data_IF_748223848148
#
_entry.id   IF_748223848148
#
_cell.length_a   1.000
_cell.length_b   1.000
_cell.length_c   1.000
_cell.angle_alpha   90.00
_cell.angle_beta   90.00
_cell.angle_gamma   90.00
#
_symmetry.space_group_name_H-M   'P 1'
#
loop_
_entity.id
_entity.type
_entity.pdbx_description
1 polymer ?
#
# COMPACT_ATOMS: atom_id res chain seq x y z
N UNK A 1 -9.07 10.80 -17.19
CA UNK A 1 -7.89 9.31 -16.40
C UNK A 1 -7.54 9.81 -15.38
N UNK A 2 -8.65 9.61 -14.39
CA UNK A 2 -8.52 10.37 -12.90
C UNK A 2 -7.64 9.00 -12.29
N UNK A 3 -6.90 9.53 -11.44
CA UNK A 3 -5.96 9.20 -10.79
C UNK A 3 -6.23 8.23 -9.36
N UNK A 4 -7.64 8.06 -9.16
CA UNK A 4 -8.46 7.62 -8.07
C UNK A 4 -7.81 6.31 -7.53
N UNK A 5 -7.41 5.29 -8.66
CA UNK A 5 -6.71 4.30 -8.24
C UNK A 5 -5.42 4.14 -7.65
N UNK A 6 -4.69 4.98 -8.32
CA UNK A 6 -3.17 5.52 -7.80
C UNK A 6 -3.41 5.90 -6.32
N UNK A 7 -4.45 7.17 -5.88
CA UNK A 7 -4.39 7.45 -5.00
C UNK A 7 -5.15 6.65 -3.45
N UNK A 8 -6.16 5.69 -4.18
CA UNK A 8 -6.24 4.03 -2.91
C UNK A 8 -5.77 3.90 -2.98
N UNK A 9 -4.19 3.06 -3.88
CA UNK A 9 -3.27 2.40 -3.52
C UNK A 9 -2.10 3.30 -2.55
N UNK A 10 -2.42 4.66 -2.61
CA UNK A 10 -1.45 5.28 -1.94
C UNK A 10 -2.30 5.37 -0.29
N UNK A 11 -3.40 5.70 -0.20
CA UNK A 11 -4.05 4.97 0.83
C UNK A 11 -3.53 4.32 1.47
N UNK A 12 -4.19 2.88 0.88
CA UNK A 12 -3.94 1.90 1.33
C UNK A 12 -2.66 1.23 2.00
N UNK A 13 -1.46 1.89 1.18
CA UNK A 13 0.21 1.49 1.44
C UNK A 13 0.21 2.15 3.12
N UNK A 14 -0.29 3.74 3.02
CA UNK A 14 0.18 4.58 3.97
C UNK A 14 -0.72 3.76 5.00
N UNK A 15 -1.93 3.48 5.12
CA UNK A 15 -2.74 2.61 6.23
C UNK A 15 -2.60 1.50 6.32
N UNK A 16 -2.26 0.60 5.53
CA UNK A 16 -2.35 -0.79 6.08
C UNK A 16 -1.10 -1.11 6.22
N UNK A 17 -1.03 -1.78 7.55
CA UNK A 17 0.78 -1.86 7.80
C UNK A 17 0.82 -3.53 7.02
N UNK A 18 0.15 -4.27 7.32
CA UNK A 18 0.52 -5.53 6.87
C UNK A 18 0.97 -6.06 5.11
N UNK A 19 0.35 -5.09 4.44
CA UNK A 19 0.58 -4.87 2.87
C UNK A 19 1.84 -3.67 2.83
N UNK A 20 1.83 -2.85 3.72
CA UNK A 20 3.24 -1.93 3.64
C UNK A 20 4.77 -2.64 3.75
N UNK A 21 4.57 -3.66 4.94
CA UNK A 21 5.68 -4.70 5.06
C UNK A 21 5.77 -5.42 3.87
N UNK A 22 4.57 -6.14 3.09
CA UNK A 22 4.86 -6.64 2.18
C UNK A 22 5.14 -6.04 1.00
N UNK A 23 4.85 -4.82 0.64
CA UNK A 23 5.84 -4.20 -0.33
C UNK A 23 6.91 -3.75 0.39
N UNK A 24 7.02 -3.73 0.98
CA UNK A 24 8.61 -3.19 1.53
C UNK A 24 9.81 -4.36 1.22
N UNK A 25 9.14 -5.52 0.83
CA UNK A 25 9.56 -6.47 0.89
C UNK A 25 9.83 -7.05 -0.89
N UNK A 26 8.66 -7.09 -1.21
CA UNK A 26 8.24 -7.17 -2.54
C UNK A 26 7.52 -6.22 -3.16
N UNK A 27 7.83 -5.18 -3.56
CA UNK A 27 6.69 -4.51 -4.10
C UNK A 27 5.92 -4.70 -5.28
N UNK A 28 6.46 -5.05 -6.28
CA UNK A 28 5.48 -5.80 -7.18
C UNK A 28 4.62 -7.11 -7.28
N UNK A 29 5.12 -7.90 -5.96
CA UNK A 29 3.89 -9.02 -5.27
C UNK A 29 2.65 -8.22 -4.82
N UNK A 30 3.09 -7.58 -3.87
CA UNK A 30 2.23 -6.57 -3.30
C UNK A 30 0.96 -5.74 -4.14
N UNK A 31 2.11 -5.03 -5.26
CA UNK A 31 0.66 -4.55 -6.09
C UNK A 31 0.03 -5.06 -6.88
N UNK A 32 0.63 -6.56 -6.74
CA UNK A 32 -0.25 -8.01 -8.07
C UNK A 32 -1.15 -8.36 -6.81
N UNK A 33 -1.10 -8.40 -6.09
CA UNK A 33 -1.98 -8.59 -4.99
C UNK A 33 -3.24 -7.83 -4.95
N UNK A 34 -3.41 -6.85 -5.15
CA UNK A 34 -3.80 -5.70 -5.00
C UNK A 34 -5.10 -5.42 -6.52
N UNK A 35 -3.66 -5.76 -7.97
CA UNK A 35 -4.50 -6.00 -8.92
C UNK A 35 -5.75 -7.64 -8.55
N UNK A 36 -5.28 -8.42 -8.36
CA UNK A 36 -6.35 -9.71 -8.35
C UNK A 36 -7.37 -9.44 -7.50
N UNK A 37 -7.34 -8.26 -6.25
CA UNK A 37 -8.65 -7.68 -5.45
C UNK A 37 -9.79 -6.84 -6.43
N UNK A 38 -8.92 -6.22 -7.42
CA UNK A 38 -9.71 -6.10 -8.65
C UNK A 38 -9.32 -4.67 -8.51
N UNK A 39 -8.14 -3.95 -8.22
CA UNK A 39 -8.25 -2.73 -8.68
C UNK A 39 -6.68 -2.41 -9.76
N UNK A 40 -7.70 -1.87 -10.90
CA UNK A 40 -7.17 -1.55 -12.15
C UNK A 40 -6.33 -0.29 -12.00
N UNK A 41 -4.71 -0.98 -12.27
CA UNK A 41 -4.32 -0.04 -12.57
C UNK A 41 -3.17 -0.39 -13.84
N UNK A 42 -3.11 0.93 -14.69
CA UNK A 42 -2.11 0.53 -16.06
C UNK A 42 -0.55 0.33 -15.65
N UNK A 43 0.05 0.24 -17.18
CA UNK A 43 1.40 -0.12 -16.62
C UNK A 43 2.19 1.22 -16.28
N UNK A 44 1.74 2.48 -16.79
CA UNK A 44 2.42 3.67 -15.84
C UNK A 44 1.98 3.75 -14.97
N UNK A 45 0.61 3.46 -14.00
CA UNK A 45 0.77 3.64 -12.63
C UNK A 45 1.29 2.56 -11.79
N UNK A 46 1.55 1.46 -12.05
CA UNK A 46 2.37 -0.01 -11.61
C UNK A 46 3.53 0.79 -11.75
N UNK A 47 4.07 0.78 -12.99
CA UNK A 47 5.69 1.64 -12.83
C UNK A 47 5.70 2.78 -12.14
N UNK A 48 5.09 3.68 -11.92
CA UNK A 48 5.08 5.09 -11.31
C UNK A 48 5.16 4.68 -9.26
N UNK A 49 4.48 3.42 -9.08
CA UNK A 49 4.00 2.80 -7.55
C UNK A 49 5.42 2.03 -7.14
N UNK A 50 5.71 1.37 -8.18
CA UNK A 50 7.00 0.10 -7.75
C UNK A 50 8.06 1.14 -7.75
N UNK A 51 8.43 2.83 -8.01
CA UNK A 51 9.36 3.77 -7.65
C UNK A 51 9.40 4.32 -6.43
N UNK A 52 8.21 4.21 -5.62
CA UNK A 52 7.98 4.75 -4.01
C UNK A 52 9.37 4.64 -2.97
N UNK A 53 9.95 5.57 -3.13
CA UNK A 53 10.84 5.16 -1.37
C UNK A 53 10.10 4.19 -0.39
N UNK A 54 10.34 3.09 -0.15
CA UNK A 54 9.58 2.54 0.68
C UNK A 54 9.66 3.19 2.48
N UNK A 55 11.26 3.92 2.33
CA UNK A 55 11.03 4.82 3.85
C UNK A 55 10.42 5.93 3.65
N UNK A 56 10.08 6.26 2.47
CA UNK A 56 9.00 8.26 2.63
C UNK A 56 7.69 7.45 3.16
N UNK A 57 7.52 6.45 2.53
CA UNK A 57 5.87 5.67 2.95
C UNK A 57 5.79 5.12 3.92
N UNK A 58 6.89 4.64 4.70
CA UNK A 58 6.95 4.36 6.33
C UNK A 58 6.95 5.29 6.86
N UNK A 59 7.79 6.48 6.81
CA UNK A 59 7.42 8.20 7.27
C UNK A 59 6.28 8.00 7.35
N UNK A 60 5.69 8.35 6.28
CA UNK A 60 4.54 9.09 5.98
C UNK A 60 3.49 8.17 7.02
N UNK A 61 3.53 6.70 6.95
CA UNK A 61 2.60 6.06 7.82
C UNK A 61 2.66 6.58 9.03
N UNK A 62 3.95 6.79 9.56
CA UNK A 62 4.08 7.49 10.91
C UNK A 62 3.24 8.66 11.15
N UNK A 63 3.36 9.26 10.69
CA UNK A 63 2.71 10.95 10.68
C UNK A 63 1.12 10.54 10.65
N UNK A 64 0.48 9.59 10.05
CA UNK A 64 -1.08 9.50 9.94
C UNK A 64 -1.17 8.51 11.77
N UNK A 65 -2.03 8.92 12.52
CA UNK A 65 -2.81 8.97 13.55
C UNK A 65 -3.37 7.38 13.20
N UNK A 66 -2.55 6.54 15.00
CA UNK A 66 -2.54 5.03 14.37
C UNK A 66 -4.00 4.24 14.82
N UNK A 67 -5.06 5.00 14.82
CA UNK A 67 -6.54 4.40 14.75
C UNK A 67 -6.74 4.09 13.53
N UNK A 68 -6.33 5.30 12.26
CA UNK A 68 -5.97 5.01 10.82
C UNK A 68 -5.45 3.73 10.70
N UNK A 69 -4.67 3.68 11.14
CA UNK A 69 -4.01 2.40 10.68
C UNK A 69 -4.32 1.25 10.80
N UNK A 70 -4.20 0.10 9.80
CA UNK A 70 -4.90 -1.27 9.98
C UNK A 70 -3.39 -1.87 10.71
N UNK A 71 -3.66 -2.20 11.85
CA UNK A 71 -2.57 -3.11 11.83
C UNK A 71 -2.93 -4.58 11.99
N UNK A 72 -1.71 -5.10 11.08
CA UNK A 72 -1.83 -6.26 10.72
C UNK A 72 -1.55 -7.43 12.19
N UNK A 73 -3.17 -7.28 13.01
CA UNK A 73 -3.25 -8.45 14.19
C UNK A 73 -2.90 -9.79 14.04
N UNK A 74 -1.79 -9.92 13.45
CA UNK A 74 -1.57 -11.72 13.15
C UNK A 74 -1.27 -11.76 14.97
N UNK A 75 -2.09 -12.00 15.48
CA UNK A 75 -2.04 -12.10 17.22
C UNK A 75 -3.42 -11.82 18.05
N UNK A 76 -4.08 -10.87 16.95
CA UNK A 76 -6.03 -10.87 17.47
C UNK A 76 -6.21 -12.54 17.64
N UNK A 77 -6.41 -13.20 18.77
CA UNK A 77 -7.03 -14.51 18.77
C UNK A 77 -8.73 -13.90 18.58
N UNK A 78 -9.48 -14.37 17.79
CA UNK A 78 -11.07 -13.93 17.87
C UNK A 78 -11.50 -15.10 16.91
#
# INVERSE_FOLDING_TARGET
MSQHSVEKVIGILATDEGLRDRFTQNPRAALQELQDLGMELNACELHSLLHIDPQELSRFARAIGPRLQKTDLRGGCW
#
